data_IF_856598781784
#
_entry.id   IF_856598781784
#
_cell.length_a   1.000
_cell.length_b   1.000
_cell.length_c   1.000
_cell.angle_alpha   90.00
_cell.angle_beta   90.00
_cell.angle_gamma   90.00
#
_symmetry.space_group_name_H-M   'P 1'
#
loop_
_entity.id
_entity.type
_entity.pdbx_description
1 polymer ?
#
# COMPACT_ATOMS: atom_id res chain seq x y z
N UNK A 1 -19.15 14.68 -9.85
CA UNK A 1 -18.18 13.66 -8.50
C UNK A 1 -17.00 14.29 -9.01
N UNK A 2 -16.21 15.10 -8.39
CA UNK A 2 -14.75 15.05 -8.93
C UNK A 2 -14.05 14.05 -8.65
N UNK A 3 -13.53 13.47 -9.26
CA UNK A 3 -12.78 12.67 -9.06
C UNK A 3 -11.53 12.31 -7.89
N UNK A 4 -11.12 11.28 -7.56
CA UNK A 4 -9.95 11.43 -6.55
C UNK A 4 -8.34 12.07 -7.07
N UNK A 5 -7.69 13.06 -7.01
CA UNK A 5 -6.53 13.27 -7.45
C UNK A 5 -5.29 13.24 -6.83
N UNK A 6 -5.69 12.34 -5.97
CA UNK A 6 -4.58 12.15 -5.19
C UNK A 6 -3.51 13.34 -4.36
N UNK A 7 -4.27 14.78 -4.48
CA UNK A 7 -3.57 15.33 -3.77
C UNK A 7 -3.72 15.25 -2.12
N UNK A 8 -2.70 15.68 -1.05
CA UNK A 8 -2.32 15.47 0.52
C UNK A 8 -3.92 16.35 0.78
N UNK A 9 -4.59 17.34 0.56
CA UNK A 9 -5.66 18.07 0.86
C UNK A 9 -7.25 17.05 0.93
N UNK A 10 -6.88 16.15 -0.13
CA UNK A 10 -8.28 15.24 -0.15
C UNK A 10 -8.23 13.98 0.92
N UNK A 11 -6.84 14.26 1.48
CA UNK A 11 -7.10 12.85 2.84
C UNK A 11 -7.34 13.68 4.04
N UNK A 12 -7.41 14.73 4.01
CA UNK A 12 -7.97 15.53 5.50
C UNK A 12 -8.72 16.47 5.18
N UNK A 13 -9.50 16.34 4.01
CA UNK A 13 -10.92 17.42 3.49
C UNK A 13 -11.84 16.44 4.11
N UNK A 14 -13.10 17.43 3.46
CA UNK A 14 -14.56 16.84 3.61
C UNK A 14 -15.27 15.52 3.04
N UNK A 15 -14.41 15.18 2.21
CA UNK A 15 -14.33 13.79 1.53
C UNK A 15 -14.13 12.88 2.00
N UNK A 16 -13.04 13.02 3.32
CA UNK A 16 -12.98 11.55 4.19
C UNK A 16 -13.85 11.21 5.24
N UNK A 17 -13.97 9.74 5.18
CA UNK A 17 -14.84 9.36 5.94
C UNK A 17 -14.38 9.06 7.22
N UNK A 18 -15.11 9.85 7.95
CA UNK A 18 -13.77 10.07 9.15
C UNK A 18 -14.29 9.03 10.40
N UNK A 19 -15.55 8.64 10.50
CA UNK A 19 -16.09 7.41 10.90
C UNK A 19 -15.47 6.58 10.64
N UNK A 20 -15.14 6.01 9.23
CA UNK A 20 -14.16 4.71 9.02
C UNK A 20 -13.06 5.03 9.64
N UNK A 21 -12.06 6.06 9.29
CA UNK A 21 -10.47 6.30 10.01
C UNK A 21 -11.02 5.99 11.43
N UNK A 22 -12.02 6.56 12.39
CA UNK A 22 -11.84 6.43 13.58
C UNK A 22 -12.20 4.96 14.11
N UNK A 23 -12.80 4.09 12.83
CA UNK A 23 -13.18 3.07 13.62
C UNK A 23 -12.35 1.91 13.32
N UNK A 24 -11.05 2.53 12.52
CA UNK A 24 -9.65 1.54 12.01
C UNK A 24 -8.79 1.78 13.34
N UNK A 25 -8.88 3.23 13.64
CA UNK A 25 -7.81 3.73 14.65
C UNK A 25 -8.39 2.51 15.88
N UNK A 26 -9.32 2.34 16.52
CA UNK A 26 -10.20 2.33 17.96
C UNK A 26 -9.93 0.39 17.73
N UNK A 27 -9.91 0.17 16.31
CA UNK A 27 -9.46 -1.43 15.85
C UNK A 27 -8.07 -2.04 16.00
N UNK A 28 -7.44 -0.98 15.39
CA UNK A 28 -5.62 -1.59 15.82
C UNK A 28 -5.22 -1.29 17.17
N UNK A 29 -5.52 0.29 17.93
CA UNK A 29 -5.81 0.31 19.43
C UNK A 29 -6.26 -1.07 20.48
N UNK A 30 -7.34 -1.58 20.12
CA UNK A 30 -8.36 -3.05 20.61
C UNK A 30 -7.26 -3.95 20.48
N UNK A 31 -6.98 -4.22 18.97
CA UNK A 31 -6.28 -5.56 18.52
C UNK A 31 -4.87 -5.65 19.43
N UNK A 32 -4.04 -4.56 19.30
CA UNK A 32 -3.07 -4.06 19.84
C UNK A 32 -2.82 -4.51 21.55
N UNK A 33 -3.94 -4.23 22.08
CA UNK A 33 -4.09 -4.01 23.74
C UNK A 33 -4.65 -5.69 24.27
N UNK A 34 -5.45 -6.04 23.35
CA UNK A 34 -5.96 -7.91 23.52
C UNK A 34 -4.72 -8.65 23.09
N UNK A 35 -4.03 -8.45 22.13
CA UNK A 35 -3.17 -9.00 21.75
C UNK A 35 -1.66 -8.68 21.24
N UNK A 36 -1.41 -8.32 22.18
CA UNK A 36 0.23 -7.84 21.89
C UNK A 36 1.23 -8.16 20.67
N UNK A 37 0.95 -9.47 19.97
CA UNK A 37 1.76 -9.83 19.63
C UNK A 37 1.21 -10.08 18.48
N UNK A 38 0.00 -9.22 17.57
CA UNK A 38 -1.09 -9.18 16.70
C UNK A 38 -0.11 -8.14 15.67
N UNK A 39 -0.09 -8.56 13.93
CA UNK A 39 0.15 -7.38 13.31
C UNK A 39 -1.12 -6.91 12.60
N UNK A 40 -1.30 -5.48 11.79
CA UNK A 40 -2.12 -5.15 11.44
C UNK A 40 -1.40 -4.34 10.22
N UNK A 41 -2.08 -4.89 9.19
CA UNK A 41 -1.66 -4.64 7.38
C UNK A 41 -2.72 -3.93 6.96
N UNK A 42 -2.06 -2.30 6.36
CA UNK A 42 -3.33 -1.88 5.76
C UNK A 42 -3.12 -1.97 3.69
N UNK A 43 -4.08 -2.38 2.91
CA UNK A 43 -4.07 -2.08 2.13
C UNK A 43 -5.17 -0.81 1.45
N UNK A 44 -4.00 -0.51 0.85
CA UNK A 44 -4.47 1.29 0.55
C UNK A 44 -3.55 1.76 -0.56
N UNK A 45 -4.22 1.52 -2.07
CA UNK A 45 -3.84 2.03 -3.14
C UNK A 45 -3.85 3.23 -3.00
N UNK A 46 -4.58 4.39 -2.51
CA UNK A 46 -4.86 5.61 -2.16
C UNK A 46 -3.49 6.40 -1.96
N UNK A 47 -2.14 5.85 -1.26
CA UNK A 47 -1.36 6.56 -0.65
C UNK A 47 -1.41 7.37 0.60
N UNK A 48 -2.36 7.44 0.64
CA UNK A 48 -3.05 8.23 2.34
C UNK A 48 -2.00 8.09 3.38
N UNK A 49 -1.46 9.33 4.01
CA UNK A 49 -0.09 9.48 4.70
C UNK A 49 -0.46 8.79 6.14
N UNK A 50 0.42 8.70 7.00
CA UNK A 50 0.16 8.14 8.20
C UNK A 50 -0.59 7.00 8.67
N UNK A 51 -0.48 5.93 7.83
CA UNK A 51 -1.77 4.65 7.96
C UNK A 51 -0.76 3.96 8.86
N UNK A 52 0.64 3.35 8.98
CA UNK A 52 1.55 3.15 9.82
C UNK A 52 2.34 4.16 10.83
N UNK A 53 1.77 5.03 10.95
CA UNK A 53 1.90 5.96 12.00
C UNK A 53 1.10 5.50 13.40
N UNK A 54 2.11 5.68 14.60
CA UNK A 54 1.24 5.12 15.79
C UNK A 54 0.35 6.66 15.96
N UNK A 55 -0.57 5.87 16.80
CA UNK A 55 -1.78 6.09 16.92
C UNK A 55 -1.87 8.14 18.02
N UNK A 56 -0.87 7.50 18.95
CA UNK A 56 -0.25 8.46 19.63
C UNK A 56 0.41 9.64 19.16
N UNK A 57 0.87 9.78 17.83
CA UNK A 57 1.11 10.94 16.95
C UNK A 57 0.09 11.43 15.73
N UNK A 58 -0.95 11.06 16.32
CA UNK A 58 -1.59 11.23 14.90
C UNK A 58 -2.02 10.13 13.84
N UNK A 59 -1.61 9.10 13.69
CA UNK A 59 -1.70 8.32 12.77
C UNK A 59 -2.89 6.66 13.00
N UNK A 60 -2.84 6.40 12.30
CA UNK A 60 -3.84 4.95 11.88
C UNK A 60 -3.43 3.59 13.23
N UNK A 61 -2.13 3.89 13.15
CA UNK A 61 -2.03 2.40 13.73
C UNK A 61 -1.56 1.36 13.76
N UNK A 62 -1.90 1.21 12.35
CA UNK A 62 -1.05 0.05 11.25
C UNK A 62 0.24 -0.32 11.08
N UNK A 63 0.57 -1.26 11.68
CA UNK A 63 1.95 -1.84 11.85
C UNK A 63 2.81 -1.99 10.15
N UNK A 64 1.98 -2.46 9.20
CA UNK A 64 2.40 -2.55 8.13
C UNK A 64 1.48 -1.89 6.93
N UNK A 65 2.35 -1.67 6.04
CA UNK A 65 1.11 -1.28 4.37
C UNK A 65 1.84 -2.33 3.47
N UNK A 66 0.76 -2.38 2.20
CA UNK A 66 1.17 -2.95 1.10
C UNK A 66 2.04 -1.75 0.02
N UNK A 67 3.23 -2.92 -0.24
CA UNK A 67 3.55 -1.95 -0.97
C UNK A 67 3.52 -2.04 -2.60
N UNK A 68 2.39 -1.61 -2.98
CA UNK A 68 1.14 -1.72 -4.45
C UNK A 68 1.96 -1.09 -5.81
N UNK A 69 3.43 -0.53 -5.59
CA UNK A 69 3.97 -0.27 -6.88
C UNK A 69 4.86 -1.38 -7.21
N UNK A 70 5.37 -1.95 -6.35
CA UNK A 70 6.12 -3.80 -6.38
C UNK A 70 5.35 -4.72 -7.78
N UNK A 71 3.65 -5.19 -7.00
CA UNK A 71 3.30 -5.83 -7.89
C UNK A 71 3.40 -5.02 -9.08
N UNK A 72 2.77 -4.06 -9.75
CA UNK A 72 2.32 -3.69 -10.23
C UNK A 72 4.05 -3.22 -11.39
N UNK A 73 4.67 -2.93 -11.02
CA UNK A 73 6.37 -2.83 -11.37
C UNK A 73 6.35 -4.13 -12.24
N UNK A 74 6.39 -5.34 -11.65
CA UNK A 74 6.25 -7.13 -11.74
C UNK A 74 5.69 -7.07 -13.13
N UNK A 75 4.61 -6.96 -13.06
CA UNK A 75 3.31 -6.83 -13.93
C UNK A 75 3.72 -7.13 -15.58
N UNK A 76 4.17 -5.25 -14.78
CA UNK A 76 4.55 -4.86 -16.03
C UNK A 76 5.67 -5.49 -17.02
N UNK A 77 6.43 -5.41 -16.53
CA UNK A 77 8.18 -5.88 -17.00
C UNK A 77 8.02 -7.60 -17.59
N UNK A 78 7.15 -8.19 -16.43
CA UNK A 78 6.50 -9.56 -17.20
C UNK A 78 5.58 -9.77 -18.41
N UNK A 79 5.26 -8.31 -18.49
CA UNK A 79 3.85 -7.87 -19.93
C UNK A 79 4.82 -8.07 -20.85
N UNK A 80 5.30 -7.11 -20.89
CA UNK A 80 6.18 -5.67 -21.89
C UNK A 80 7.35 -5.88 -22.19
N UNK A 81 8.13 -6.16 -21.04
CA UNK A 81 9.94 -6.48 -21.59
C UNK A 81 10.65 -8.07 -21.59
N UNK A 82 11.51 -8.20 -22.32
CA UNK A 82 12.24 -9.12 -21.89
C UNK A 82 13.58 -9.02 -21.08
N UNK A 83 14.08 -9.73 -20.49
CA UNK A 83 15.00 -10.49 -18.88
C UNK A 83 15.99 -9.17 -19.09
N UNK A 84 16.42 -8.93 -20.27
CA UNK A 84 17.92 -8.07 -20.53
C UNK A 84 17.42 -6.38 -20.60
N UNK A 85 15.89 -6.34 -20.49
CA UNK A 85 15.43 -4.93 -20.26
C UNK A 85 15.52 -4.32 -19.43
N UNK A 86 15.22 -5.64 -18.36
CA UNK A 86 15.14 -4.74 -16.79
C UNK A 86 15.84 -4.31 -16.58
N UNK A 87 15.27 -3.05 -16.02
CA UNK A 87 16.39 -2.16 -15.06
C UNK A 87 16.13 -2.50 -13.41
N UNK A 88 17.35 -3.23 -12.85
CA UNK A 88 17.29 -3.67 -11.90
C UNK A 88 17.65 -2.54 -10.75
N UNK A 89 17.72 -1.10 -11.26
CA UNK A 89 18.45 -0.13 -10.20
C UNK A 89 16.72 0.82 -10.07
N UNK A 90 15.96 0.06 -11.36
CA UNK A 90 14.46 0.90 -10.89
C UNK A 90 13.84 -0.27 -10.01
N UNK A 91 14.18 -1.64 -10.18
CA UNK A 91 13.44 -2.66 -9.09
C UNK A 91 14.15 -2.01 -7.97
N UNK A 92 15.64 -2.03 -7.43
CA UNK A 92 15.96 -1.86 -6.12
C UNK A 92 15.44 -0.60 -5.72
N UNK A 93 15.28 0.67 -6.45
CA UNK A 93 14.48 1.51 -5.75
C UNK A 93 13.29 1.39 -5.47
N UNK A 94 12.30 0.44 -6.23
CA UNK A 94 11.23 0.14 -6.10
C UNK A 94 10.82 -0.47 -4.53
N UNK A 95 11.35 -1.51 -4.58
CA UNK A 95 11.46 -2.19 -3.67
C UNK A 95 11.81 -1.36 -2.23
N UNK A 96 12.75 -0.71 -2.08
CA UNK A 96 13.22 0.06 -1.26
C UNK A 96 12.62 1.28 -1.00
N UNK A 97 11.88 2.18 -2.20
CA UNK A 97 11.07 3.38 -1.66
C UNK A 97 9.95 3.30 -0.77
N UNK A 98 9.90 3.97 0.25
CA UNK A 98 8.87 4.08 1.12
C UNK A 98 9.17 5.15 2.00
N UNK A 99 7.82 5.50 2.51
CA UNK A 99 7.49 6.87 3.46
C UNK A 99 8.65 6.80 4.66
N UNK A 100 9.15 7.91 5.00
CA UNK A 100 9.99 7.89 6.67
C UNK A 100 9.46 7.26 7.85
N UNK A 101 9.19 6.39 8.07
CA UNK A 101 8.61 5.84 9.68
C UNK A 101 7.25 4.84 9.34
N UNK A 102 7.41 4.70 7.83
CA UNK A 102 6.13 3.28 7.30
C UNK A 102 6.73 2.77 6.81
N UNK A 103 6.14 1.26 7.56
CA UNK A 103 6.78 0.08 7.00
C UNK A 103 6.03 -0.57 6.01
N UNK A 104 6.62 -1.31 5.18
CA UNK A 104 5.38 -1.91 3.94
C UNK A 104 5.69 -3.21 3.63
N UNK A 105 5.06 -3.81 3.36
CA UNK A 105 5.20 -5.52 2.70
C UNK A 105 5.20 -5.54 1.47
N UNK A 106 6.66 -5.95 0.86
CA UNK A 106 7.04 -5.91 -0.84
C UNK A 106 5.92 -7.37 -0.87
N UNK A 107 5.30 -7.58 -2.49
CA UNK A 107 4.68 -8.87 -2.68
C UNK A 107 4.79 -8.78 -4.07
N UNK A 108 4.64 -10.08 -5.39
CA UNK A 108 4.42 -9.90 -6.31
C UNK A 108 3.41 -10.04 -6.68
N UNK A 109 2.63 -10.64 -5.95
CA UNK A 109 0.96 -10.83 -6.64
C UNK A 109 0.35 -10.48 -5.55
N UNK A 110 -1.32 -10.22 -5.64
CA UNK A 110 -2.30 -10.44 -4.55
C UNK A 110 -3.02 -10.45 -5.61
N UNK A 111 -4.50 -11.07 -4.79
CA UNK A 111 -6.14 -10.92 -5.75
C UNK A 111 -6.36 -9.78 -6.47
N UNK A 112 -6.12 -8.46 -6.61
CA UNK A 112 -6.30 -7.35 -7.39
C UNK A 112 -5.35 -6.99 -8.50
N UNK A 113 -3.88 -7.66 -7.88
CA UNK A 113 -2.67 -7.77 -8.88
C UNK A 113 -2.13 -9.05 -9.47
N UNK A 114 -2.29 -9.21 -10.65
CA UNK A 114 -1.87 -10.63 -10.90
C UNK A 114 -1.39 -10.98 -12.47
N UNK A 115 -0.36 -11.33 -12.35
CA UNK A 115 -0.08 -11.72 -13.96
C UNK A 115 -0.94 -13.00 -14.16
N UNK A 116 -1.85 -12.44 -15.61
CA UNK A 116 -2.64 -13.30 -16.82
C UNK A 116 -1.90 -13.48 -17.51
N UNK A 117 -1.06 -14.29 -18.04
CA UNK A 117 -0.33 -14.81 -19.15
C UNK A 117 -1.17 -14.60 -20.54
N UNK A 118 -0.92 -14.12 -21.90
CA UNK A 118 -1.47 -13.89 -22.65
C UNK A 118 -1.49 -15.10 -23.22
N UNK A 119 -2.83 -15.66 -24.02
CA UNK A 119 -2.64 -17.10 -24.64
C UNK A 119 -1.47 -17.04 -25.95
N UNK A 120 -0.71 -17.32 -26.07
CA UNK A 120 0.20 -17.50 -27.14
C UNK A 120 -0.69 -17.99 -28.31
N UNK A 121 -1.06 -17.12 -29.27
CA UNK A 121 -1.46 -17.13 -30.65
C UNK A 121 -0.61 -18.21 -31.54
N UNK A 122 -1.65 -19.47 -31.65
CA UNK A 122 -1.26 -20.87 -32.18
C UNK A 122 -0.69 -20.22 -33.13
#
# INVERSE_FOLDING_TARGET
MRGFSGGYHEYFGPGVDEEGVVYLMLANEMLHQIYPGCITIAEDVSGMPGLCVALSLGGLGFDYRLAMAVPDLYIKWLKEKQDIEWDMGNLAHTLTNRRHGEKTIAYAESHDQAYVPRPRAC
#
